data_IF_704539817704
#
_entry.id   IF_704539817704
#
_cell.length_a   1.000
_cell.length_b   1.000
_cell.length_c   1.000
_cell.angle_alpha   90.00
_cell.angle_beta   90.00
_cell.angle_gamma   90.00
#
_symmetry.space_group_name_H-M   'P 1'
#
loop_
_entity.id
_entity.type
_entity.pdbx_description
1 polymer ?
#
# COMPACT_ATOMS: atom_id res chain seq x y z
N UNK A 1 10.44 24.28 14.13
CA UNK A 1 9.63 24.24 12.62
C UNK A 1 8.39 23.28 13.43
N UNK A 2 7.12 24.02 12.67
CA UNK A 2 5.64 23.55 13.34
C UNK A 2 6.33 21.90 12.75
N UNK A 3 5.28 20.97 13.18
CA UNK A 3 5.04 19.81 12.47
C UNK A 3 3.72 20.02 11.78
N UNK A 4 3.38 18.42 10.95
CA UNK A 4 2.39 18.77 10.33
C UNK A 4 0.95 18.69 10.76
N UNK A 5 0.98 18.62 11.99
CA UNK A 5 -0.16 18.57 12.54
C UNK A 5 -0.70 20.11 13.70
N UNK A 6 0.70 20.28 13.90
CA UNK A 6 0.60 21.79 13.76
C UNK A 6 -0.23 22.66 12.81
N UNK A 7 0.21 22.81 11.93
CA UNK A 7 -0.15 23.44 10.94
C UNK A 7 -2.33 22.42 10.23
N UNK A 8 -2.46 21.40 10.73
CA UNK A 8 -3.60 21.37 10.80
C UNK A 8 -4.58 22.04 11.88
N UNK A 9 -3.53 21.82 12.81
CA UNK A 9 -4.48 22.52 13.89
C UNK A 9 -5.01 23.78 14.28
N UNK A 10 -3.67 24.64 13.48
CA UNK A 10 -4.20 26.19 13.15
C UNK A 10 -4.67 26.09 11.86
N UNK A 11 -5.00 25.44 10.90
CA UNK A 11 -5.86 26.03 9.66
C UNK A 11 -7.12 25.31 10.47
N UNK A 12 -7.63 24.22 11.39
CA UNK A 12 -9.11 24.07 12.04
C UNK A 12 -9.31 25.09 12.50
N UNK A 13 -8.36 26.21 13.41
CA UNK A 13 -8.91 27.27 14.06
C UNK A 13 -9.01 28.60 13.47
N UNK A 14 -8.29 28.84 11.90
CA UNK A 14 -8.36 29.63 10.70
C UNK A 14 -9.77 30.08 11.34
N UNK A 15 -9.84 31.70 10.87
CA UNK A 15 -10.95 32.35 10.04
C UNK A 15 -10.86 31.68 8.74
N UNK A 16 -12.21 31.74 8.26
CA UNK A 16 -12.43 30.93 6.57
C UNK A 16 -11.57 31.98 5.55
N UNK A 17 -11.48 33.21 5.87
CA UNK A 17 -10.40 34.11 4.76
C UNK A 17 -9.16 33.78 4.42
N UNK A 18 -8.50 32.95 5.68
CA UNK A 18 -7.42 32.32 5.58
C UNK A 18 -6.79 31.06 5.50
N UNK A 19 -7.98 30.37 5.47
CA UNK A 19 -7.93 28.84 5.50
C UNK A 19 -7.22 28.73 4.07
N UNK A 20 -6.95 29.46 2.71
CA UNK A 20 -6.66 29.05 1.61
C UNK A 20 -5.35 29.50 1.28
N UNK A 21 -4.95 29.97 2.48
CA UNK A 21 -3.34 30.54 2.40
C UNK A 21 -2.47 29.70 3.79
N UNK A 22 -2.98 28.86 4.43
CA UNK A 22 -2.67 27.97 5.16
C UNK A 22 -3.00 26.54 4.42
N UNK A 23 -3.96 25.90 4.05
CA UNK A 23 -3.99 25.13 3.02
C UNK A 23 -2.80 24.92 1.76
N UNK A 24 -2.57 26.34 0.98
CA UNK A 24 -1.26 26.34 0.51
C UNK A 24 0.05 25.90 0.88
N UNK A 25 0.22 26.37 2.37
CA UNK A 25 1.29 26.48 2.96
C UNK A 25 1.44 24.74 3.66
N UNK A 26 0.53 23.96 3.52
CA UNK A 26 0.54 22.45 3.88
C UNK A 26 0.67 21.98 2.85
N UNK A 27 0.76 22.16 1.47
CA UNK A 27 0.39 21.78 0.38
C UNK A 27 1.72 21.72 -0.01
N UNK A 28 2.47 23.10 -0.02
CA UNK A 28 4.00 23.39 -0.20
C UNK A 28 5.19 22.23 0.74
N UNK A 29 4.62 22.17 1.60
CA UNK A 29 5.71 22.01 2.62
C UNK A 29 5.49 20.17 2.47
N UNK A 30 4.30 19.03 2.44
CA UNK A 30 4.28 18.18 2.49
C UNK A 30 3.61 17.31 1.29
N UNK A 31 3.26 18.20 0.13
CA UNK A 31 2.47 17.67 -1.03
C UNK A 31 3.85 17.29 -1.85
N UNK A 32 3.43 15.65 -2.72
CA UNK A 32 4.34 15.38 -3.18
C UNK A 32 3.84 14.27 -4.19
N UNK A 33 3.72 14.12 -5.26
CA UNK A 33 3.63 12.61 -6.15
C UNK A 33 4.30 11.43 -6.13
N UNK A 34 3.58 10.12 -5.82
CA UNK A 34 4.24 9.10 -5.34
C UNK A 34 3.33 7.78 -5.67
N UNK A 35 4.03 6.99 -6.26
CA UNK A 35 3.04 5.69 -5.98
C UNK A 35 3.07 5.15 -4.62
N UNK A 36 2.05 4.22 -4.23
CA UNK A 36 1.50 3.89 -2.98
C UNK A 36 1.35 2.63 -3.64
N UNK A 37 2.32 1.68 -2.52
CA UNK A 37 1.84 0.21 -2.34
C UNK A 37 1.30 0.06 -1.07
N UNK A 38 -0.01 -0.46 -1.13
CA UNK A 38 -1.10 -1.03 0.26
C UNK A 38 -0.62 -2.57 0.38
N UNK A 39 -0.53 -3.27 0.87
CA UNK A 39 -0.13 -4.97 1.37
C UNK A 39 -1.22 -5.45 2.67
N UNK A 40 -2.24 -6.31 2.29
CA UNK A 40 -3.19 -6.62 3.54
C UNK A 40 -2.81 -8.13 3.61
N UNK A 41 -2.75 -8.72 5.18
CA UNK A 41 -2.61 -10.40 4.81
C UNK A 41 -4.06 -11.06 4.68
N UNK A 42 -4.25 -11.95 4.37
CA UNK A 42 -5.76 -12.43 4.37
C UNK A 42 -6.28 -13.38 5.25
N UNK A 43 -7.27 -13.15 5.65
CA UNK A 43 -7.94 -14.47 6.82
C UNK A 43 -7.02 -14.32 8.19
N UNK A 44 -7.31 -12.45 9.08
CA UNK A 44 -6.98 -12.56 10.15
C UNK A 44 -7.85 -13.44 11.23
N UNK A 45 -9.51 -12.71 11.20
CA UNK A 45 -10.48 -13.42 11.64
C UNK A 45 -10.38 -14.62 11.99
N UNK A 46 -10.34 -15.47 10.87
CA UNK A 46 -9.87 -17.06 10.80
C UNK A 46 -9.05 -17.14 12.10
N UNK A 47 -8.01 -17.18 11.33
CA UNK A 47 -6.52 -17.32 11.70
C UNK A 47 -6.65 -17.45 13.49
N UNK A 48 -7.28 -16.10 14.15
CA UNK A 48 -6.97 -16.11 15.60
C UNK A 48 -8.16 -17.05 16.17
N UNK A 49 -9.33 -17.35 15.27
CA UNK A 49 -10.18 -17.84 15.86
C UNK A 49 -9.96 -19.39 16.14
N UNK A 50 -9.44 -20.31 15.03
CA UNK A 50 -8.55 -21.25 15.06
C UNK A 50 -7.21 -21.65 15.80
N UNK A 51 -6.35 -20.50 15.61
CA UNK A 51 -4.97 -20.95 16.41
C UNK A 51 -4.79 -19.99 17.20
N UNK A 52 -5.42 -19.04 18.05
CA UNK A 52 -5.04 -18.54 19.15
C UNK A 52 -4.10 -16.47 18.44
N UNK A 53 -4.33 -15.41 19.23
CA UNK A 53 -4.03 -14.21 18.91
C UNK A 53 -2.18 -14.62 18.71
N UNK A 54 -1.42 -15.18 19.85
CA UNK A 54 -0.02 -15.31 19.50
C UNK A 54 0.64 -15.79 18.42
N UNK A 55 -0.02 -17.28 17.81
CA UNK A 55 -0.02 -17.70 16.48
C UNK A 55 0.14 -16.89 15.56
N UNK A 56 -0.94 -16.19 15.63
CA UNK A 56 -1.35 -14.79 14.56
C UNK A 56 -0.06 -13.40 14.68
N UNK A 57 -0.05 -12.84 15.96
CA UNK A 57 1.13 -11.83 15.87
C UNK A 57 1.98 -12.74 15.23
N UNK A 58 2.83 -14.12 15.33
CA UNK A 58 3.84 -14.78 14.78
C UNK A 58 3.90 -14.55 13.23
N UNK A 59 2.48 -14.73 12.50
CA UNK A 59 2.40 -14.45 11.20
C UNK A 59 2.60 -13.00 10.53
N UNK A 60 2.11 -12.18 11.31
CA UNK A 60 2.14 -10.90 11.23
C UNK A 60 4.07 -10.51 11.31
N UNK A 61 4.56 -10.43 12.34
CA UNK A 61 5.69 -10.32 12.79
C UNK A 61 6.59 -11.06 11.29
N UNK A 62 6.21 -12.47 10.93
CA UNK A 62 6.89 -12.72 9.63
C UNK A 62 6.76 -12.19 8.42
N UNK A 63 5.53 -11.77 8.32
CA UNK A 63 5.35 -10.74 7.11
C UNK A 63 5.71 -9.59 7.23
N UNK A 64 6.00 -8.90 7.96
CA UNK A 64 7.22 -7.61 8.41
C UNK A 64 8.43 -7.87 8.21
N UNK A 65 8.93 -8.84 8.93
CA UNK A 65 10.24 -9.00 8.28
C UNK A 65 10.86 -9.54 7.09
N UNK A 66 9.82 -10.00 6.24
CA UNK A 66 10.03 -10.43 4.93
C UNK A 66 10.16 -9.62 4.02
N UNK A 67 8.72 -8.47 4.07
CA UNK A 67 8.45 -7.66 3.49
C UNK A 67 9.21 -6.26 3.59
N UNK A 68 9.85 -6.22 4.33
CA UNK A 68 10.40 -4.52 4.52
C UNK A 68 11.67 -4.31 3.78
N UNK A 69 12.24 -5.53 3.89
CA UNK A 69 13.68 -5.60 2.91
C UNK A 69 13.64 -5.33 1.80
N UNK A 70 12.75 -5.89 1.43
CA UNK A 70 11.91 -6.17 -0.54
C UNK A 70 11.56 -4.97 -0.70
N UNK A 71 10.80 -4.13 0.09
CA UNK A 71 10.36 -2.69 -0.23
C UNK A 71 11.92 -1.89 -0.31
N UNK A 72 13.04 -1.69 0.17
CA UNK A 72 13.99 -1.09 0.42
C UNK A 72 15.11 -1.45 -0.77
N UNK A 73 15.17 -2.89 -1.05
CA UNK A 73 16.21 -3.53 -2.48
C UNK A 73 15.14 -2.85 -3.61
N UNK A 74 13.88 -2.06 -3.77
CA UNK A 74 12.83 -1.90 -4.89
C UNK A 74 13.03 -0.69 -4.56
N UNK A 75 13.92 0.57 -3.63
CA UNK A 75 13.88 1.57 -4.12
C UNK A 75 12.66 2.43 -3.38
N UNK A 76 11.60 1.59 -2.75
CA UNK A 76 10.84 2.18 -1.70
C UNK A 76 11.01 2.59 -0.34
N UNK A 77 10.34 3.49 0.11
CA UNK A 77 10.57 4.02 1.25
C UNK A 77 8.85 2.97 2.25
N UNK A 78 9.24 2.55 3.06
CA UNK A 78 8.25 2.02 4.08
C UNK A 78 7.46 2.91 4.57
N UNK A 79 6.56 3.36 4.44
CA UNK A 79 6.21 4.75 5.43
C UNK A 79 5.55 3.81 6.99
N UNK A 80 4.52 2.68 6.92
CA UNK A 80 4.30 2.18 8.27
C UNK A 80 3.74 0.90 8.29
N UNK A 81 3.60 0.05 9.18
CA UNK A 81 2.86 -1.37 9.40
C UNK A 81 2.05 -0.65 10.38
N UNK A 82 0.75 -1.16 10.35
CA UNK A 82 -0.35 -1.05 10.78
C UNK A 82 -1.04 -2.77 10.73
N UNK A 83 -0.63 -3.21 12.48
CA UNK A 83 -0.89 -4.61 12.45
C UNK A 83 -0.84 -5.43 11.35
N UNK A 84 -1.86 -6.16 10.34
CA UNK A 84 -1.10 -6.79 9.46
C UNK A 84 -1.13 -5.86 8.21
N UNK A 85 -1.20 -4.61 8.18
CA UNK A 85 -1.46 -4.00 6.96
C UNK A 85 0.02 -3.73 6.97
N UNK A 86 0.91 -3.43 5.58
CA UNK A 86 1.92 -2.34 5.46
C UNK A 86 1.71 -1.13 4.09
N UNK A 87 2.13 -0.21 4.46
CA UNK A 87 2.58 0.82 3.68
C UNK A 87 3.33 1.55 3.24
N UNK A 88 3.76 1.54 1.53
CA UNK A 88 4.97 1.82 1.45
C UNK A 88 4.49 3.02 -0.10
N UNK A 89 5.81 3.62 -0.48
CA UNK A 89 5.67 4.31 -1.01
C UNK A 89 6.90 4.69 -1.97
N UNK A 90 6.56 5.31 -3.55
CA UNK A 90 7.82 4.69 -4.42
C UNK A 90 8.05 5.97 -5.27
N UNK A 91 9.14 6.54 -5.60
CA UNK A 91 9.19 7.33 -6.74
C UNK A 91 8.37 6.84 -7.99
N UNK A 92 8.51 5.63 -8.82
CA UNK A 92 8.37 4.99 -9.93
C UNK A 92 7.23 3.85 -9.52
N UNK A 93 6.25 3.87 -10.64
CA UNK A 93 5.34 2.40 -10.84
C UNK A 93 6.05 1.11 -10.78
N UNK A 94 7.21 1.17 -11.36
CA UNK A 94 7.95 0.30 -11.75
C UNK A 94 8.75 -1.04 -11.24
N UNK A 95 8.87 0.12 -10.08
CA UNK A 95 9.56 -0.29 -8.57
C UNK A 95 8.62 -1.30 -7.83
N UNK A 96 7.57 -0.06 -7.47
CA UNK A 96 6.59 -0.89 -6.86
C UNK A 96 5.72 -2.40 -7.13
N UNK A 97 5.54 -2.47 -8.31
CA UNK A 97 5.47 -3.50 -8.92
C UNK A 97 6.27 -4.73 -9.12
N UNK A 98 7.48 -4.11 -9.30
CA UNK A 98 8.22 -5.42 -8.86
C UNK A 98 8.71 -6.07 -7.40
N UNK A 99 8.63 -4.71 -6.83
CA UNK A 99 8.73 -5.24 -5.07
C UNK A 99 7.50 -5.70 -4.81
N UNK A 100 6.14 -5.46 -5.29
CA UNK A 100 5.18 -6.49 -5.06
C UNK A 100 5.41 -7.70 -5.33
N UNK A 101 6.16 -8.02 -6.85
CA UNK A 101 6.64 -9.02 -7.41
C UNK A 101 7.44 -10.28 -6.48
N UNK A 102 8.18 -9.51 -5.90
CA UNK A 102 9.09 -10.02 -4.88
C UNK A 102 8.50 -10.35 -3.75
N UNK A 103 7.93 -10.15 -3.21
CA UNK A 103 7.10 -10.15 -1.83
C UNK A 103 6.27 -11.15 -2.04
N UNK A 104 5.29 -11.61 -3.01
CA UNK A 104 4.60 -12.34 -3.34
C UNK A 104 5.42 -14.08 -3.84
N UNK A 105 6.51 -13.79 -4.35
CA UNK A 105 7.67 -14.88 -4.56
C UNK A 105 8.59 -15.24 -3.24
N UNK A 106 8.87 -14.19 -1.96
CA UNK A 106 9.06 -14.79 -1.23
C UNK A 106 8.21 -15.46 0.20
N UNK A 107 6.64 -14.71 0.25
CA UNK A 107 5.94 -15.20 0.67
C UNK A 107 5.55 -17.09 0.47
N UNK A 108 5.50 -17.21 -0.99
CA UNK A 108 4.93 -18.76 -1.76
C UNK A 108 6.15 -19.77 -1.30
N UNK A 109 7.34 -18.50 -1.03
CA UNK A 109 8.70 -19.80 -0.52
C UNK A 109 8.54 -19.97 0.75
N UNK A 110 8.20 -18.88 1.67
CA UNK A 110 7.96 -18.84 2.71
C UNK A 110 6.84 -19.83 3.03
N UNK A 111 5.94 -20.24 2.57
CA UNK A 111 4.62 -21.05 2.56
C UNK A 111 5.37 -22.52 2.66
N UNK A 112 6.35 -22.87 1.09
CA UNK A 112 6.60 -24.13 0.77
C UNK A 112 7.66 -24.77 1.83
N UNK A 113 8.32 -23.97 2.58
CA UNK A 113 9.35 -24.09 4.02
C UNK A 113 8.65 -24.19 4.70
N UNK A 114 7.37 -23.64 5.27
CA UNK A 114 7.08 -23.47 6.46
C UNK A 114 5.71 -24.60 6.88
N UNK A 115 5.14 -24.86 5.89
CA UNK A 115 4.05 -25.31 5.07
C UNK A 115 2.79 -23.88 5.01
N UNK A 116 2.27 -24.00 4.60
CA UNK A 116 0.70 -22.87 4.32
C UNK A 116 0.07 -22.14 5.21
N UNK A 117 -0.05 -23.17 6.33
CA UNK A 117 -0.96 -22.33 7.55
C UNK A 117 -0.59 -21.59 8.40
N UNK A 118 1.20 -21.58 8.23
CA UNK A 118 2.29 -21.03 8.78
C UNK A 118 2.48 -19.75 8.68
N UNK A 119 1.74 -18.91 7.00
CA UNK A 119 2.03 -17.79 6.29
C UNK A 119 0.82 -17.40 5.45
N UNK A 120 0.24 -16.62 6.29
CA UNK A 120 -0.66 -16.05 5.33
C UNK A 120 -0.24 -15.40 4.29
N UNK A 121 -1.29 -15.62 3.28
CA UNK A 121 -1.14 -14.70 1.51
C UNK A 121 -1.61 -13.39 1.88
N UNK A 122 -0.91 -12.72 1.32
CA UNK A 122 -1.82 -11.35 0.89
C UNK A 122 -1.85 -10.49 -0.26
N UNK A 123 -2.58 -10.09 -0.32
CA UNK A 123 -3.10 -8.84 -1.25
C UNK A 123 -2.41 -7.90 -1.58
N UNK A 124 -2.50 -7.27 -2.71
CA UNK A 124 -1.26 -6.41 -3.22
C UNK A 124 -2.29 -5.18 -3.86
N UNK A 125 -1.77 -4.24 -3.01
CA UNK A 125 -2.89 -3.19 -4.18
C UNK A 125 -1.70 -1.64 -4.44
N UNK A 126 -2.30 -0.98 -5.28
CA UNK A 126 -0.91 0.04 -6.02
C UNK A 126 -1.75 1.06 -6.91
N UNK A 127 -1.64 1.76 -6.36
CA UNK A 127 -2.19 3.55 -7.07
C UNK A 127 -1.04 4.42 -7.33
N UNK A 128 -1.32 5.45 -7.76
CA UNK A 128 -0.67 6.55 -7.99
C UNK A 128 -0.90 8.07 -8.25
N UNK A 129 -0.68 9.05 -7.32
CA UNK A 129 -0.85 10.38 -7.78
C UNK A 129 -0.60 10.99 -6.61
N UNK A 130 -1.08 12.24 -6.58
CA UNK A 130 -0.73 13.30 -5.20
C UNK A 130 -0.97 12.79 -3.78
N UNK A 131 -0.76 13.24 -2.87
CA UNK A 131 -0.50 12.83 -1.46
C UNK A 131 0.47 13.36 -0.23
N UNK A 132 -0.47 13.59 0.28
CA UNK A 132 0.33 14.45 1.40
C UNK A 132 1.59 13.47 2.33
N UNK A 133 3.01 13.55 1.94
CA UNK A 133 3.47 12.65 3.01
C UNK A 133 4.37 13.09 4.23
N UNK A 134 4.24 12.52 5.11
CA UNK A 134 4.88 13.16 6.86
C UNK A 134 5.88 12.05 7.06
N UNK A 135 7.12 12.32 6.42
CA UNK A 135 8.50 11.56 6.41
C UNK A 135 8.51 10.58 7.66
N UNK A 136 8.78 9.54 7.73
CA UNK A 136 9.07 8.67 8.84
C UNK A 136 7.49 8.57 9.79
N UNK A 137 6.23 8.73 9.01
CA UNK A 137 4.83 8.86 9.86
C UNK A 137 3.88 8.07 9.23
N UNK A 138 3.57 8.61 8.39
CA UNK A 138 2.37 8.64 7.61
C UNK A 138 2.04 9.24 6.08
N UNK A 139 1.25 9.10 5.25
CA UNK A 139 0.72 9.78 4.43
C UNK A 139 -0.86 9.47 4.04
N UNK A 140 -1.54 10.56 3.11
CA UNK A 140 -2.40 10.84 2.99
C UNK A 140 -2.86 11.35 1.49
N UNK A 141 -3.70 10.82 1.13
CA UNK A 141 -4.49 11.38 -0.42
C UNK A 141 -5.14 10.08 -1.17
N UNK A 142 -5.88 10.32 -2.10
CA UNK A 142 -6.64 9.31 -2.88
C UNK A 142 -5.75 8.23 -3.12
N UNK A 143 -4.43 8.19 -3.96
CA UNK A 143 -3.45 6.45 -3.67
C UNK A 143 -3.54 5.84 -2.74
N UNK A 144 -3.96 6.56 -1.46
CA UNK A 144 -3.47 5.48 -0.28
C UNK A 144 -4.75 4.97 -0.48
N UNK A 145 -6.24 5.69 -0.03
CA UNK A 145 -7.23 4.94 -0.05
C UNK A 145 -7.49 4.07 -0.86
N UNK A 146 -7.28 4.04 -1.93
CA UNK A 146 -7.45 3.37 -3.49
C UNK A 146 -6.66 2.14 -3.64
N UNK A 147 -5.51 2.15 -2.55
CA UNK A 147 -4.67 1.33 -2.59
C UNK A 147 -5.04 0.11 -1.78
N UNK A 148 -5.32 0.94 -0.86
CA UNK A 148 -6.10 0.12 0.47
C UNK A 148 -7.29 -1.16 0.18
N UNK A 149 -7.99 -0.31 -0.65
CA UNK A 149 -9.49 -1.07 -1.04
C UNK A 149 -9.19 -1.91 -1.77
N UNK A 150 -7.76 -1.81 -3.00
CA UNK A 150 -7.41 -2.72 -3.90
C UNK A 150 -7.11 -3.99 -3.12
N UNK A 151 -6.11 -3.67 -2.22
CA UNK A 151 -5.72 -5.04 -1.29
C UNK A 151 -6.40 -5.32 -0.36
N UNK A 152 -7.48 -4.65 0.57
CA UNK A 152 -8.04 -5.21 1.27
C UNK A 152 -9.82 -5.78 0.93
N UNK A 153 -9.82 -4.69 0.29
CA UNK A 153 -11.48 -5.52 -0.25
C UNK A 153 -12.20 -6.33 -1.85
N UNK A 154 -10.95 -6.25 -2.58
CA UNK A 154 -10.71 -6.58 -3.72
C UNK A 154 -9.82 -7.91 -4.17
N UNK A 155 -8.20 -7.45 -3.92
CA UNK A 155 -7.94 -8.63 -4.68
C UNK A 155 -7.74 -9.82 -3.35
N UNK A 156 -7.33 -11.24 -3.95
CA UNK A 156 -7.63 -12.58 -3.84
C UNK A 156 -6.07 -12.54 -3.32
N UNK A 157 -5.88 -13.91 -2.58
CA UNK A 157 -4.56 -14.29 -1.80
C UNK A 157 -3.56 -14.35 -2.97
N UNK A 158 -2.55 -13.67 -2.84
CA UNK A 158 -1.24 -13.79 -3.77
C UNK A 158 -1.57 -12.70 -4.88
N UNK A 159 -3.32 -11.78 -5.25
CA UNK A 159 -3.18 -11.15 -6.37
C UNK A 159 -2.53 -9.72 -5.86
N UNK A 160 -1.76 -9.38 -7.20
CA UNK A 160 -1.71 -7.39 -7.48
C UNK A 160 -2.23 -6.86 -8.46
N UNK A 161 -2.99 -6.15 -8.02
CA UNK A 161 -4.35 -4.94 -8.14
C UNK A 161 -3.22 -3.64 -9.00
N UNK A 162 -3.34 -3.22 -9.94
CA UNK A 162 -2.99 -1.67 -9.73
C UNK A 162 -4.02 -0.81 -10.92
N UNK A 163 -4.11 0.41 -10.79
CA UNK A 163 -5.01 1.08 -11.18
C UNK A 163 -5.16 1.47 -12.48
N UNK A 164 -5.42 1.97 -13.34
CA UNK A 164 -5.13 2.75 -14.72
C UNK A 164 -4.04 3.72 -15.17
N UNK A 165 -4.03 4.19 -13.78
CA UNK A 165 -2.94 5.15 -13.47
C UNK A 165 -1.59 4.80 -13.90
N UNK A 166 -1.74 3.85 -12.88
CA UNK A 166 -0.01 2.93 -12.52
C UNK A 166 -0.06 2.09 -13.82
N UNK A 167 -0.83 1.28 -14.47
CA UNK A 167 -0.60 0.80 -15.73
C UNK A 167 -0.06 1.70 -16.89
N UNK A 168 -0.63 2.88 -16.57
CA UNK A 168 -0.18 3.97 -18.04
C UNK A 168 1.60 4.49 -17.61
N UNK A 169 1.67 4.47 -16.29
CA UNK A 169 2.72 4.91 -16.21
C UNK A 169 4.14 3.62 -16.25
N UNK A 170 3.69 1.96 -16.03
CA UNK A 170 4.20 1.45 -16.07
C UNK A 170 5.26 1.33 -17.77
N UNK A 171 6.54 1.09 -17.68
CA UNK A 171 7.48 0.75 -19.02
C UNK A 171 6.92 -0.42 -19.46
N UNK A 172 7.36 -0.99 -20.68
CA UNK A 172 7.06 -1.89 -21.42
C UNK A 172 7.75 -3.20 -21.18
N UNK A 173 7.84 -4.12 -20.87
CA UNK A 173 8.44 -5.27 -19.90
C UNK A 173 8.16 -6.79 -20.07
N UNK A 174 8.98 -7.24 -20.20
CA UNK A 174 8.34 -8.85 -20.46
C UNK A 174 8.39 -9.75 -18.50
N UNK A 175 8.81 -9.05 -17.91
CA UNK A 175 8.59 -9.32 -16.72
C UNK A 175 7.78 -9.66 -15.74
N UNK A 176 6.54 -9.23 -16.50
CA UNK A 176 5.28 -9.30 -16.37
C UNK A 176 4.00 -8.98 -17.33
N UNK A 177 3.10 -9.04 -17.23
CA UNK A 177 1.75 -8.65 -18.03
C UNK A 177 0.74 -8.04 -17.34
N UNK A 178 -0.34 -7.51 -18.01
CA UNK A 178 -1.59 -6.90 -16.80
C UNK A 178 -2.44 -7.48 -17.95
N UNK A 179 -3.45 -7.92 -16.57
CA UNK A 179 -5.27 -7.88 -17.35
C UNK A 179 -5.96 -7.08 -16.49
N UNK A 180 -7.36 -6.23 -17.79
CA UNK A 180 -8.02 -5.01 -16.77
C UNK A 180 -8.87 -6.16 -16.43
N UNK A 181 -9.20 -5.33 -15.07
CA UNK A 181 -10.14 -6.04 -14.52
C UNK A 181 -11.67 -5.00 -14.46
N UNK A 182 -12.81 -5.02 -14.50
CA UNK A 182 -14.14 -4.52 -14.00
C UNK A 182 -14.28 -4.63 -12.54
N UNK A 183 -13.53 -3.32 -11.79
CA UNK A 183 -13.91 -3.31 -10.46
C UNK A 183 -14.81 -2.16 -10.14
N UNK A 184 -15.72 -2.50 -9.20
CA UNK A 184 -16.06 -1.31 -8.25
C UNK A 184 -15.61 -1.13 -7.09
N UNK A 185 -15.66 0.13 -6.59
CA UNK A 185 -14.88 0.88 -4.83
C UNK A 185 -15.89 1.61 -4.75
N UNK A 186 -16.32 1.12 -3.62
CA UNK A 186 -17.58 2.05 -2.70
C UNK A 186 -18.68 2.59 -3.85
N UNK A 187 -18.96 1.96 -4.79
CA UNK A 187 -19.75 2.24 -6.12
C UNK A 187 -19.35 2.97 -6.76
N UNK A 188 -18.27 3.38 -6.90
CA UNK A 188 -17.45 4.12 -8.35
C UNK A 188 -16.86 2.73 -8.94
N UNK A 189 -17.35 2.71 -9.92
CA UNK A 189 -16.44 2.36 -11.51
C UNK A 189 -15.14 2.65 -11.77
N UNK A 190 -14.04 1.32 -11.11
CA UNK A 190 -12.80 2.04 -11.01
C UNK A 190 -11.55 1.11 -12.17
N UNK A 191 -11.02 1.42 -13.11
CA UNK A 191 -10.33 0.30 -13.63
C UNK A 191 -9.00 -0.01 -13.42
N UNK A 192 -9.04 -1.21 -13.36
CA UNK A 192 -7.84 -1.96 -12.12
C UNK A 192 -7.64 -3.01 -13.03
N UNK A 193 -6.40 -3.52 -12.97
CA UNK A 193 -5.48 -4.10 -13.81
C UNK A 193 -4.77 -5.20 -12.76
N UNK A 194 -4.72 -6.34 -12.99
CA UNK A 194 -4.22 -7.73 -12.25
C UNK A 194 -2.80 -7.42 -12.91
N UNK A 195 -2.01 -7.77 -11.97
CA UNK A 195 -0.60 -8.40 -12.70
C UNK A 195 -0.74 -9.85 -12.64
N UNK A 196 0.22 -10.12 -13.62
CA UNK A 196 0.57 -11.68 -14.02
C UNK A 196 1.49 -12.10 -14.58
N UNK A 197 2.55 -12.97 -14.08
CA UNK A 197 3.53 -13.39 -13.97
C UNK A 197 3.66 -14.38 -14.97
#
# INVERSE_FOLDING_TARGET
MNTFFDLIDDLTRCPQSEAASREQRIRELFETEKTVLALDMSGFTVSVRREGIIAHLCKIRRMQLSVMPLIGEHRGELVKCEADNALAVFDDSNHAVSAALAINREIIGLQQRLGEDSVAPVGIGIDSGPLLLIPGRDCYGDPVNIAFKLAEDIARPTEILITETVQRMLAPTAAFRTERQALSISGMAIAAYRVLR
#
